data_IF_113020027524
#
_entry.id   IF_113020027524
#
_cell.length_a   1.000
_cell.length_b   1.000
_cell.length_c   1.000
_cell.angle_alpha   90.00
_cell.angle_beta   90.00
_cell.angle_gamma   90.00
#
_symmetry.space_group_name_H-M   'P 1'
#
loop_
_entity.id
_entity.type
_entity.pdbx_description
1 polymer ?
#
# COMPACT_ATOMS: atom_id res chain seq x y z
N UNK A 1 22.70 4.28 -9.50
CA UNK A 1 22.00 2.99 -8.68
C UNK A 1 21.00 4.55 -8.44
N UNK A 2 19.45 3.99 -9.02
CA UNK A 2 18.58 4.47 -8.64
C UNK A 2 18.48 5.20 -7.48
N UNK A 3 17.91 6.33 -7.30
CA UNK A 3 17.96 6.91 -5.43
C UNK A 3 16.42 7.08 -5.46
N UNK A 4 16.04 6.48 -4.68
CA UNK A 4 14.49 6.30 -4.19
C UNK A 4 13.64 7.26 -4.05
N UNK A 5 14.21 8.33 -3.08
CA UNK A 5 13.77 9.56 -2.84
C UNK A 5 13.65 10.88 -4.06
N UNK A 6 14.91 10.64 -4.77
CA UNK A 6 15.18 11.65 -5.49
C UNK A 6 14.04 11.30 -7.16
N UNK A 7 14.15 10.13 -7.60
CA UNK A 7 13.61 9.26 -8.49
C UNK A 7 12.05 9.49 -8.77
N UNK A 8 11.20 9.28 -7.38
CA UNK A 8 9.93 9.02 -7.15
C UNK A 8 9.41 10.35 -6.46
N UNK A 9 7.93 10.92 -7.06
CA UNK A 9 7.17 11.74 -5.85
C UNK A 9 6.22 10.85 -5.66
N UNK A 10 5.87 9.96 -5.52
CA UNK A 10 5.06 9.03 -5.38
C UNK A 10 5.09 7.88 -4.93
N UNK A 11 4.61 6.82 -3.60
CA UNK A 11 5.19 5.68 -3.72
C UNK A 11 3.86 4.94 -3.08
N UNK A 12 3.19 3.83 -4.20
CA UNK A 12 1.83 3.51 -3.93
C UNK A 12 2.08 2.01 -3.37
N UNK A 13 2.05 1.97 -2.33
CA UNK A 13 2.07 0.51 -2.02
C UNK A 13 0.86 -0.74 -1.87
N UNK A 14 1.23 -1.72 -2.06
CA UNK A 14 -0.07 -2.92 -1.50
C UNK A 14 -0.02 -3.04 -0.04
N UNK A 15 -1.37 -3.81 0.63
CA UNK A 15 -1.29 -3.47 2.26
C UNK A 15 -0.56 -5.02 2.30
N UNK A 16 -1.49 -5.73 2.18
CA UNK A 16 -1.24 -7.75 3.00
C UNK A 16 -0.26 -8.19 1.90
N UNK A 17 0.74 -8.29 2.74
CA UNK A 17 2.14 -9.04 2.35
C UNK A 17 2.86 -7.87 2.14
N UNK A 18 2.57 -6.70 2.21
CA UNK A 18 3.74 -5.48 1.68
C UNK A 18 3.86 -4.57 3.38
N UNK A 19 3.07 -3.73 3.75
CA UNK A 19 2.91 -3.10 4.60
C UNK A 19 2.27 -3.69 6.26
N UNK A 20 1.07 -4.83 5.88
CA UNK A 20 0.80 -5.68 7.12
C UNK A 20 1.19 -7.04 7.10
N UNK A 21 0.93 -7.76 7.94
CA UNK A 21 1.41 -9.24 8.27
C UNK A 21 -0.04 -9.64 8.73
N UNK A 22 -0.37 -10.80 8.63
CA UNK A 22 -1.42 -11.86 9.41
C UNK A 22 -0.88 -11.52 11.04
N UNK A 23 -2.04 -11.71 11.79
CA UNK A 23 -1.68 -11.65 13.30
C UNK A 23 -1.37 -13.42 13.67
N UNK A 24 -0.59 -13.61 14.34
CA UNK A 24 -0.37 -14.86 14.34
C UNK A 24 -1.37 -15.54 15.48
N UNK A 25 -2.06 -16.56 14.84
CA UNK A 25 -2.95 -17.13 15.65
C UNK A 25 -4.26 -17.39 15.19
N UNK A 26 -4.80 -16.80 13.79
CA UNK A 26 -5.47 -16.95 12.73
C UNK A 26 -5.70 -18.36 12.41
N UNK A 27 -6.32 -18.99 13.23
CA UNK A 27 -6.93 -20.23 12.49
C UNK A 27 -7.43 -20.81 11.42
N UNK A 28 -7.06 -21.32 10.52
CA UNK A 28 -7.38 -21.13 9.04
C UNK A 28 -7.01 -20.50 8.07
N UNK A 29 -5.92 -20.20 7.30
CA UNK A 29 -5.69 -19.18 6.66
C UNK A 29 -6.54 -18.79 5.51
N UNK A 30 -7.82 -18.04 5.55
CA UNK A 30 -8.61 -17.76 4.42
C UNK A 30 -7.83 -16.82 3.58
N UNK A 31 -8.01 -16.78 1.76
CA UNK A 31 -7.22 -16.03 1.44
C UNK A 31 -7.60 -14.08 1.30
N UNK A 32 -9.37 -14.08 2.59
CA UNK A 32 -9.28 -13.24 2.48
C UNK A 32 -9.27 -12.71 4.05
N UNK A 33 -8.99 -11.70 4.72
CA UNK A 33 -9.05 -11.22 5.94
C UNK A 33 -10.68 -11.06 6.45
N UNK A 34 -10.97 -11.04 7.69
CA UNK A 34 -12.32 -10.63 8.37
C UNK A 34 -12.26 -9.80 9.33
N UNK A 35 -11.57 -9.29 9.89
CA UNK A 35 -11.39 -7.84 11.13
C UNK A 35 -10.03 -7.50 10.89
N UNK A 36 -10.34 -6.10 11.60
CA UNK A 36 -9.27 -5.23 11.28
C UNK A 36 -7.89 -5.41 12.24
N UNK A 37 -8.45 -6.69 13.38
CA UNK A 37 -7.11 -7.13 14.75
C UNK A 37 -6.59 -8.39 13.83
N UNK A 38 -7.21 -8.63 12.81
CA UNK A 38 -6.23 -9.83 12.07
C UNK A 38 -4.79 -9.28 11.49
N UNK A 39 -4.60 -8.07 11.25
CA UNK A 39 -3.27 -7.70 10.88
C UNK A 39 -2.45 -7.25 12.29
N UNK A 40 -0.93 -7.03 11.42
CA UNK A 40 0.02 -6.53 12.41
C UNK A 40 0.61 -5.72 11.27
N UNK A 41 1.12 -4.92 11.35
CA UNK A 41 2.12 -3.70 10.87
C UNK A 41 3.38 -4.69 10.84
N UNK A 42 4.11 -4.54 9.38
CA UNK A 42 5.63 -4.96 9.83
C UNK A 42 6.71 -4.97 10.19
N UNK A 43 7.00 -5.53 11.00
CA UNK A 43 8.09 -4.68 11.84
C UNK A 43 9.29 -4.11 10.58
N UNK A 44 10.00 -2.75 11.04
CA UNK A 44 10.45 -2.30 10.22
C UNK A 44 10.42 -1.27 9.32
N UNK A 45 8.35 -1.29 8.88
CA UNK A 45 8.02 -0.16 8.05
C UNK A 45 8.26 0.90 8.47
N UNK A 46 7.99 1.35 9.80
CA UNK A 46 7.69 3.02 10.44
C UNK A 46 9.31 3.24 9.91
N UNK A 47 10.17 3.35 10.19
CA UNK A 47 11.70 3.99 9.17
C UNK A 47 11.57 4.66 8.21
N UNK A 48 11.02 3.33 7.55
CA UNK A 48 11.39 3.47 5.86
C UNK A 48 10.47 4.87 5.34
N UNK A 49 9.14 4.08 6.09
CA UNK A 49 8.14 5.31 5.49
C UNK A 49 8.16 6.88 5.66
N UNK A 50 8.53 6.98 7.11
CA UNK A 50 9.07 8.13 7.81
C UNK A 50 10.54 8.87 6.80
N UNK A 51 11.39 8.07 6.48
CA UNK A 51 12.22 8.53 5.55
C UNK A 51 11.94 9.04 4.36
N UNK A 52 10.84 8.50 3.81
CA UNK A 52 10.55 8.53 2.53
C UNK A 52 9.41 10.24 2.78
N UNK A 53 8.88 10.47 3.55
CA UNK A 53 8.06 11.56 3.83
C UNK A 53 9.12 12.52 4.40
N UNK A 54 10.37 12.47 4.96
CA UNK A 54 10.54 13.80 4.73
C UNK A 54 11.92 13.88 3.79
N UNK A 55 11.77 12.77 2.90
CA UNK A 55 12.04 13.48 1.70
C UNK A 55 11.24 14.42 0.81
N UNK A 56 9.96 14.80 1.02
CA UNK A 56 8.87 14.82 -0.01
C UNK A 56 8.39 13.83 -0.83
N UNK A 57 8.45 12.49 -0.55
CA UNK A 57 7.76 11.76 -1.21
C UNK A 57 6.57 11.27 -1.26
N UNK A 58 5.16 11.54 -1.57
CA UNK A 58 4.01 11.22 -1.18
C UNK A 58 3.77 9.71 -1.10
N UNK A 59 2.71 8.95 -0.62
CA UNK A 59 2.41 8.07 0.24
C UNK A 59 1.51 7.57 -0.16
N UNK A 60 0.92 6.51 -1.21
CA UNK A 60 -0.69 5.83 -0.99
C UNK A 60 -0.79 4.16 -0.95
N UNK A 61 -1.88 3.79 -0.70
CA UNK A 61 -2.04 2.84 -0.35
C UNK A 61 -3.43 2.37 -1.55
N UNK A 62 -2.61 1.30 -2.34
CA UNK A 62 -3.73 0.53 -3.35
C UNK A 62 -4.03 -0.84 -3.26
N UNK A 63 -5.33 -1.50 -2.60
CA UNK A 63 -5.77 -2.45 -2.05
C UNK A 63 -5.95 -3.47 -2.55
N UNK A 64 -6.49 -4.60 -2.85
CA UNK A 64 -7.22 -5.77 -3.39
C UNK A 64 -8.07 -6.08 -1.79
N UNK A 65 -9.78 -5.78 -1.42
CA UNK A 65 -10.03 -6.76 -0.55
C UNK A 65 -11.44 -7.51 -0.77
N UNK A 66 -11.38 -8.68 -1.63
CA UNK A 66 -12.18 -9.48 -2.31
C UNK A 66 -13.07 -9.99 -0.85
N UNK A 67 -12.62 -10.20 0.13
CA UNK A 67 -13.33 -10.85 1.41
C UNK A 67 -14.67 -10.39 1.48
N UNK A 68 -15.11 -8.61 0.91
CA UNK A 68 -16.50 -8.42 1.21
C UNK A 68 -16.97 -8.58 -0.25
N UNK A 69 -16.58 -9.08 -1.30
CA UNK A 69 -17.55 -9.64 -2.12
C UNK A 69 -17.91 -10.88 -1.67
N UNK A 70 -16.98 -12.05 -0.87
CA UNK A 70 -17.26 -13.12 -0.79
C UNK A 70 -18.09 -13.32 0.90
N UNK A 71 -18.20 -12.32 1.47
CA UNK A 71 -19.03 -12.09 2.54
C UNK A 71 -18.44 -12.73 3.54
N UNK A 72 -17.06 -12.35 3.92
CA UNK A 72 -16.08 -13.14 4.53
C UNK A 72 -16.10 -11.89 5.93
N UNK A 73 -16.42 -11.02 5.08
CA UNK A 73 -16.27 -9.55 6.02
C UNK A 73 -17.43 -8.34 5.61
N UNK A 74 -18.01 -7.63 6.43
CA UNK A 74 -18.67 -6.28 6.15
C UNK A 74 -18.09 -5.28 5.40
N UNK A 75 -18.60 -4.48 4.42
CA UNK A 75 -17.26 -3.18 4.27
C UNK A 75 -16.75 -2.60 4.93
N UNK A 76 -17.81 -2.06 5.52
CA UNK A 76 -17.36 -1.29 6.54
C UNK A 76 -16.34 -1.36 8.10
N UNK A 77 -16.71 -2.50 8.22
CA UNK A 77 -15.52 -3.12 9.12
C UNK A 77 -14.43 -3.08 8.29
N UNK A 78 -14.32 -3.73 7.19
CA UNK A 78 -12.93 -3.88 6.41
C UNK A 78 -12.64 -2.48 6.09
N UNK A 79 -13.51 -1.19 5.49
CA UNK A 79 -13.10 0.19 5.61
C UNK A 79 -12.16 1.08 6.68
N UNK A 80 -13.06 0.31 7.95
CA UNK A 80 -11.87 0.95 9.01
C UNK A 80 -11.01 0.15 9.12
N UNK A 81 -10.34 -1.12 8.81
CA UNK A 81 -9.38 -1.84 8.85
C UNK A 81 -8.14 -1.44 8.44
N UNK A 82 -8.45 -0.45 6.82
CA UNK A 82 -7.75 -0.25 6.29
C UNK A 82 -7.37 1.07 6.33
N UNK A 83 -8.36 2.03 6.70
CA UNK A 83 -8.43 3.59 7.08
C UNK A 83 -7.19 3.09 8.62
N UNK A 84 -7.42 2.55 9.58
CA UNK A 84 -6.42 2.38 10.85
C UNK A 84 -5.19 2.21 10.68
N UNK A 85 -4.84 0.99 9.46
CA UNK A 85 -3.78 0.67 9.45
C UNK A 85 -3.08 1.79 8.65
N UNK A 86 -3.46 2.66 7.98
CA UNK A 86 -2.94 3.61 6.56
C UNK A 86 -2.89 4.73 7.74
N UNK A 87 -3.82 4.84 8.59
CA UNK A 87 -3.79 6.04 9.57
C UNK A 87 -2.03 5.80 10.68
N UNK A 88 -1.82 4.57 11.41
CA UNK A 88 -1.30 4.33 11.90
C UNK A 88 -0.09 4.49 11.50
N UNK A 89 0.18 4.20 9.55
CA UNK A 89 1.34 4.11 8.96
C UNK A 89 1.75 5.33 8.60
N UNK A 90 0.73 6.65 8.38
CA UNK A 90 1.13 7.85 8.33
C UNK A 90 0.87 8.10 6.89
N UNK A 91 0.15 7.31 5.93
CA UNK A 91 -0.61 7.35 4.73
C UNK A 91 -2.02 8.27 4.47
N UNK A 92 -2.35 8.31 3.89
CA UNK A 92 -3.42 9.27 3.60
C UNK A 92 -3.90 9.39 2.28
N UNK A 93 -3.54 8.98 0.83
CA UNK A 93 -3.75 8.47 0.20
C UNK A 93 -3.88 7.50 -0.20
N UNK A 94 -5.37 6.73 0.14
CA UNK A 94 -5.61 5.68 0.20
C UNK A 94 -7.15 5.08 -0.41
N UNK A 95 -7.02 3.63 -1.92
CA UNK A 95 -7.87 3.33 -2.94
C UNK A 95 -7.60 2.07 -2.10
N UNK A 96 -8.83 1.48 -2.25
CA UNK A 96 -9.11 -0.22 -2.13
C UNK A 96 -10.22 -0.43 -2.93
N UNK A 97 -10.39 -1.87 -3.20
CA UNK A 97 -11.43 -2.41 -4.19
C UNK A 97 -11.75 -3.46 -3.26
N UNK A 98 -13.40 -3.64 -3.46
CA UNK A 98 -14.31 -4.76 -2.82
C UNK A 98 -14.67 -5.65 -3.73
N UNK A 99 -14.50 -5.32 -5.31
CA UNK A 99 -15.02 -6.17 -6.23
C UNK A 99 -14.54 -7.05 -6.07
N UNK A 100 -14.68 -8.43 -6.55
CA UNK A 100 -14.28 -9.63 -7.07
C UNK A 100 -14.86 -10.35 -8.27
N UNK A 101 -14.55 -10.65 -9.72
CA UNK A 101 -15.72 -11.18 -10.38
C UNK A 101 -16.23 -12.87 -9.93
N UNK A 102 -15.41 -13.40 -9.17
CA UNK A 102 -16.24 -14.80 -8.69
C UNK A 102 -16.87 -14.36 -7.33
N UNK A 103 -17.06 -13.27 -6.72
CA UNK A 103 -17.54 -13.25 -5.04
C UNK A 103 -18.68 -13.70 -5.07
N UNK A 104 -19.47 -13.87 -4.36
CA UNK A 104 -20.91 -14.37 -3.53
C UNK A 104 -21.84 -13.64 -3.25
N UNK A 105 -21.69 -12.60 -2.95
CA UNK A 105 -22.83 -11.37 -2.92
C UNK A 105 -22.64 -10.31 -4.37
N UNK A 106 -24.02 -10.30 -4.93
CA UNK A 106 -24.09 -9.65 -6.28
C UNK A 106 -24.13 -8.14 -6.40
N UNK A 107 -24.00 -7.43 -5.41
CA UNK A 107 -23.25 -5.98 -5.08
C UNK A 107 -21.91 -5.74 -5.16
N UNK A 108 -20.93 -7.13 -5.34
CA UNK A 108 -19.22 -6.42 -5.74
C UNK A 108 -19.46 -7.75 -6.26
N UNK A 109 -19.42 -8.40 -6.82
CA UNK A 109 -19.79 -9.19 -7.78
C UNK A 109 -20.06 -9.03 -9.44
N UNK A 110 -18.20 -8.34 -9.88
CA UNK A 110 -18.18 -7.71 -11.36
C UNK A 110 -16.77 -7.71 -11.19
N UNK A 111 -15.93 -7.31 -12.37
CA UNK A 111 -14.89 -7.21 -12.74
C UNK A 111 -15.17 -5.28 -12.33
N UNK A 112 -13.58 -4.81 -12.64
CA UNK A 112 -13.36 -3.60 -11.92
C UNK A 112 -12.60 -3.11 -12.20
N UNK A 113 -12.00 -1.65 -12.50
CA UNK A 113 -11.18 -1.35 -13.51
C UNK A 113 -10.38 -1.05 -12.02
N UNK A 114 -10.85 -1.07 -10.66
CA UNK A 114 -9.95 -0.70 -9.63
C UNK A 114 -9.68 -1.72 -8.94
N UNK A 115 -9.71 -3.03 -9.69
CA UNK A 115 -9.31 -3.92 -8.88
C UNK A 115 -8.24 -4.73 -9.52
N UNK A 116 -7.35 -4.37 -9.06
CA UNK A 116 -5.46 -4.88 -9.53
C UNK A 116 -5.62 -6.49 -9.99
N UNK A 117 -5.05 -6.61 -11.34
CA UNK A 117 -4.54 -6.28 -11.87
C UNK A 117 -4.92 -4.86 -12.79
N UNK A 118 -6.10 -4.47 -12.55
CA UNK A 118 -6.44 -2.79 -13.45
C UNK A 118 -5.83 -1.81 -12.76
N UNK A 119 -5.57 -0.99 -13.31
CA UNK A 119 -4.83 0.15 -12.85
C UNK A 119 -5.61 1.29 -12.13
N UNK A 120 -6.40 1.18 -12.19
CA UNK A 120 -7.69 2.47 -11.56
C UNK A 120 -7.27 2.77 -10.29
N UNK A 121 -7.43 2.25 -9.59
CA UNK A 121 -6.17 2.40 -8.09
C UNK A 121 -5.63 3.34 -8.20
N UNK A 122 -4.22 2.97 -9.14
CA UNK A 122 -3.19 3.95 -9.18
C UNK A 122 -3.00 5.00 -9.93
N UNK A 123 -4.08 5.11 -11.13
CA UNK A 123 -4.47 6.29 -11.68
C UNK A 123 -5.13 7.58 -10.66
N UNK A 124 -5.94 6.82 -9.24
CA UNK A 124 -6.58 7.79 -8.64
C UNK A 124 -5.94 8.31 -7.17
N UNK A 125 -4.45 7.69 -7.27
CA UNK A 125 -3.70 8.31 -6.28
C UNK A 125 -2.48 9.13 -6.58
N UNK A 126 -2.52 8.81 -8.38
CA UNK A 126 -1.58 9.62 -9.26
C UNK A 126 -2.27 11.06 -9.14
N UNK A 127 -3.23 10.96 -9.27
CA UNK A 127 -4.17 11.91 -9.40
C UNK A 127 -4.59 12.88 -7.72
N UNK A 128 -4.43 12.14 -7.00
CA UNK A 128 -4.46 12.88 -5.26
C UNK A 128 -3.27 13.26 -5.25
N UNK A 129 -2.12 12.51 -5.74
CA UNK A 129 -0.87 13.27 -5.32
C UNK A 129 -0.74 13.99 -6.31
N UNK A 130 -1.20 14.82 -7.51
CA UNK A 130 -0.16 15.17 -8.37
C UNK A 130 0.95 14.84 -9.16
N UNK A 131 0.95 13.54 -9.37
CA UNK A 131 2.19 12.89 -10.02
C UNK A 131 2.04 12.47 -11.10
N UNK A 132 2.84 11.91 -11.88
CA UNK A 132 3.08 11.48 -12.69
C UNK A 132 3.25 9.83 -12.99
N UNK A 133 3.23 9.03 -14.15
CA UNK A 133 3.31 7.62 -14.25
C UNK A 133 5.09 7.09 -13.62
N UNK A 134 5.89 8.23 -14.87
CA UNK A 134 7.20 8.22 -14.63
C UNK A 134 7.92 8.59 -13.67
N UNK A 135 7.52 9.14 -12.44
CA UNK A 135 7.89 9.62 -11.13
C UNK A 135 7.05 8.85 -10.01
N UNK A 136 6.20 7.70 -10.50
CA UNK A 136 5.61 7.15 -9.29
C UNK A 136 5.97 5.51 -9.43
N UNK A 137 6.62 4.69 -8.24
CA UNK A 137 6.42 3.48 -8.16
C UNK A 137 5.36 2.71 -7.48
N UNK A 138 5.14 1.67 -7.77
CA UNK A 138 4.03 0.57 -7.34
C UNK A 138 5.20 -0.82 -6.20
N UNK A 139 4.89 -0.57 -5.06
CA UNK A 139 5.29 -1.74 -4.24
C UNK A 139 4.97 -2.46 -3.99
N UNK A 140 4.66 -3.68 -4.05
CA UNK A 140 3.65 -4.60 -3.69
C UNK A 140 4.27 -6.25 -3.74
N UNK A 141 3.70 -7.48 -3.27
CA UNK A 141 4.43 -8.67 -3.60
C UNK A 141 3.68 -9.62 -4.36
N UNK A 142 2.91 -9.62 -4.88
CA UNK A 142 1.84 -10.24 -5.85
C UNK A 142 1.92 -9.78 -7.44
N UNK A 143 1.69 -10.88 -8.16
CA UNK A 143 1.88 -10.30 -9.62
C UNK A 143 0.79 -9.34 -10.21
N UNK A 144 -0.15 -9.40 -9.55
CA UNK A 144 -1.55 -8.76 -9.53
C UNK A 144 -0.75 -6.83 -9.72
N UNK A 145 -0.01 -6.60 -8.73
CA UNK A 145 0.88 -5.28 -8.26
C UNK A 145 1.45 -4.78 -9.42
N UNK A 146 2.30 -6.11 -9.72
CA UNK A 146 3.41 -5.80 -11.08
C UNK A 146 2.65 -5.55 -12.75
N UNK A 147 1.54 -6.48 -12.53
CA UNK A 147 0.45 -5.89 -13.87
C UNK A 147 -0.31 -4.44 -13.66
N UNK A 148 -0.34 -4.14 -12.49
CA UNK A 148 -1.28 -3.01 -12.26
C UNK A 148 -0.28 -1.48 -12.58
N UNK A 149 0.95 -2.11 -12.21
CA UNK A 149 1.99 -0.90 -12.44
C UNK A 149 2.73 -0.62 -13.58
N UNK A 150 2.83 -2.23 -14.68
CA UNK A 150 2.78 -2.36 -15.88
C UNK A 150 1.57 -1.68 -16.70
N UNK A 151 0.41 -1.60 -16.55
CA UNK A 151 -1.04 -1.02 -16.63
C UNK A 151 -0.84 0.30 -16.60
N UNK A 152 -0.26 0.83 -15.87
CA UNK A 152 -0.56 2.20 -14.80
C UNK A 152 0.72 3.23 -15.86
N UNK A 153 1.49 2.00 -16.49
CA UNK A 153 3.25 2.85 -17.01
C UNK A 153 3.67 3.47 -15.82
N UNK A 154 3.54 2.89 -14.66
CA UNK A 154 4.82 3.43 -13.25
C UNK A 154 5.69 1.93 -13.11
N UNK A 155 6.55 2.46 -12.49
CA UNK A 155 7.92 1.51 -12.11
C UNK A 155 6.88 0.73 -10.99
N UNK A 156 7.53 -0.36 -10.90
CA UNK A 156 7.13 -1.36 -9.94
C UNK A 156 8.84 -1.75 -9.15
N UNK A 157 8.64 -2.24 -7.84
CA UNK A 157 9.53 -3.26 -7.06
C UNK A 157 9.16 -4.37 -6.24
N UNK A 158 9.05 -5.44 -6.00
CA UNK A 158 8.78 -6.00 -4.95
C UNK A 158 8.97 -5.28 -3.49
N UNK A 159 8.31 -5.57 -2.87
CA UNK A 159 8.07 -5.39 -0.95
C UNK A 159 9.77 -5.75 -0.53
N UNK A 160 10.23 -6.80 -0.74
CA UNK A 160 11.60 -7.21 -0.20
C UNK A 160 12.62 -6.25 -1.11
N UNK A 161 12.70 -6.52 -2.17
CA UNK A 161 13.95 -5.48 -3.25
C UNK A 161 13.44 -4.17 -2.85
N UNK A 162 12.49 -3.08 -2.72
CA UNK A 162 12.21 -2.12 -2.16
C UNK A 162 12.95 -1.93 -1.25
N UNK A 163 12.77 -2.37 0.38
CA UNK A 163 12.98 -2.07 1.86
C UNK A 163 14.45 -2.13 1.79
N UNK A 164 14.98 -3.62 0.94
CA UNK A 164 16.45 -3.45 0.98
C UNK A 164 17.15 -2.23 0.63
N UNK A 165 16.39 -1.91 -0.97
CA UNK A 165 17.35 -0.84 -1.23
C UNK A 165 17.01 0.40 -0.45
N UNK A 166 15.91 0.78 0.22
CA UNK A 166 15.80 2.07 0.86
C UNK A 166 16.54 1.97 2.54
N UNK A 167 16.65 0.27 3.02
CA UNK A 167 17.83 0.66 3.86
C UNK A 167 19.29 1.14 3.50
N UNK A 168 19.56 0.09 2.43
CA UNK A 168 20.67 0.94 2.10
C UNK A 168 20.91 2.17 1.85
N UNK A 169 19.86 2.88 1.07
CA UNK A 169 19.95 4.42 1.00
C UNK A 169 19.86 4.73 2.10
N UNK A 170 19.25 4.70 3.22
CA UNK A 170 19.19 5.57 4.58
C UNK A 170 20.53 5.15 5.26
N UNK A 171 21.27 4.08 5.22
CA UNK A 171 22.95 3.79 5.99
C UNK A 171 23.62 4.72 5.41
N UNK A 172 23.77 5.09 3.87
CA UNK A 172 24.66 5.91 3.17
C UNK A 172 24.52 7.48 3.70
N UNK A 173 23.72 7.54 3.75
CA UNK A 173 23.63 9.27 4.10
C UNK A 173 24.52 9.40 5.77
N UNK A 174 24.94 10.06 5.38
CA UNK A 174 25.50 10.77 6.94
C UNK A 174 24.43 11.56 8.02
N UNK A 175 24.00 10.85 8.83
CA UNK A 175 23.50 11.42 10.04
C UNK A 175 23.71 13.28 10.37
N UNK A 176 22.65 14.06 9.22
CA UNK A 176 22.51 15.12 9.40
C UNK A 176 21.23 15.58 10.33
N UNK A 177 21.35 16.35 11.71
CA UNK A 177 21.05 16.21 12.62
C UNK A 177 18.75 16.67 12.18
N UNK A 178 18.05 15.47 12.15
CA UNK A 178 16.40 16.20 12.27
C UNK A 178 16.50 16.95 13.41
N UNK A 179 15.70 17.96 13.28
CA UNK A 179 15.11 18.61 13.94
C UNK A 179 14.07 18.26 14.54
N UNK A 180 13.99 17.82 16.27
CA UNK A 180 12.43 17.27 16.62
C UNK A 180 11.42 18.10 16.40
N UNK A 181 10.23 18.12 15.64
CA UNK A 181 9.36 18.84 14.91
C UNK A 181 8.29 18.42 16.73
N UNK A 182 8.22 19.33 17.38
CA UNK A 182 6.85 19.26 18.36
C UNK A 182 5.82 19.27 17.37
N UNK A 183 4.95 18.01 17.98
CA UNK A 183 3.15 18.16 16.81
C UNK A 183 2.89 18.91 18.42
N UNK A 184 2.33 19.74 18.35
CA UNK A 184 1.30 20.39 19.03
C UNK A 184 -0.31 19.15 19.46
N UNK A 185 -0.79 19.13 20.21
CA UNK A 185 -1.51 18.00 20.85
C UNK A 185 -3.05 18.41 20.56
#
# INVERSE_FOLDING_TARGET
>A
MSNITTDHDLIIFDLNGTLVDPRIGAKNKPQFRAHAHDWRIKDGVFEPLRYLRANHVQLAIATNQGGVAFGITEPLDMQHAIMDAAYALGIYIVHFCFDHPDGSKPRWRHESEYRKPAPGMLFRAMTDAHAIPERTLMVGDRDEDREAALHAECQFMTATDFFTALHKQMTQVPQSTVPEEDFPF
#
